data_IF_162818033103
#
_entry.id   IF_162818033103
#
_cell.length_a   1.000
_cell.length_b   1.000
_cell.length_c   1.000
_cell.angle_alpha   90.00
_cell.angle_beta   90.00
_cell.angle_gamma   90.00
#
_symmetry.space_group_name_H-M   'P 1'
#
loop_
_entity.id
_entity.type
_entity.pdbx_description
1 polymer ?
#
# COMPACT_ATOMS: atom_id res chain seq x y z
N UNK A 1 18.67 -1.69 2.60
CA UNK A 1 18.45 -3.10 2.25
C UNK A 1 18.59 -4.04 3.79
N UNK A 2 17.41 -5.24 4.13
CA UNK A 2 16.98 -5.60 5.28
C UNK A 2 17.21 -7.34 4.84
N UNK A 3 16.51 -8.07 6.04
CA UNK A 3 16.39 -9.53 5.83
C UNK A 3 15.38 -9.86 5.31
N UNK A 4 14.36 -9.35 4.81
CA UNK A 4 13.17 -9.07 4.29
C UNK A 4 12.70 -8.46 2.75
N UNK A 5 13.80 -7.68 2.29
CA UNK A 5 14.00 -6.76 1.25
C UNK A 5 14.54 -5.92 1.08
N UNK A 6 13.93 -4.60 -0.04
CA UNK A 6 14.83 -3.49 0.16
C UNK A 6 13.87 -2.76 -0.07
N UNK A 7 14.51 -1.36 0.57
CA UNK A 7 13.17 -0.43 1.02
C UNK A 7 13.79 1.08 0.44
N UNK A 8 13.04 1.85 -0.71
CA UNK A 8 13.54 2.44 -1.45
C UNK A 8 12.27 3.86 -1.25
N UNK A 9 12.69 5.13 -1.30
CA UNK A 9 11.96 6.13 -1.26
C UNK A 9 11.92 6.41 -3.04
N UNK A 10 10.06 6.87 -2.70
CA UNK A 10 9.62 6.97 -4.08
C UNK A 10 8.10 8.27 -3.91
N UNK A 11 7.81 8.83 -4.82
CA UNK A 11 7.02 9.77 -5.40
C UNK A 11 6.11 9.07 -6.15
N UNK A 12 4.44 8.74 -5.38
CA UNK A 12 3.40 8.32 -5.69
C UNK A 12 2.71 9.88 -6.31
N UNK A 13 2.55 9.64 -7.78
CA UNK A 13 2.17 11.25 -8.69
C UNK A 13 1.25 11.37 -8.29
N UNK A 14 0.11 10.65 -8.34
CA UNK A 14 -1.51 10.55 -7.98
C UNK A 14 -1.92 10.44 -6.08
N UNK A 15 -0.68 9.85 -5.51
CA UNK A 15 -1.41 9.41 -4.29
C UNK A 15 -2.46 8.57 -4.36
N UNK A 16 -2.68 7.96 -2.79
CA UNK A 16 -3.77 6.92 -2.58
C UNK A 16 -5.31 7.74 -2.98
N UNK A 17 -5.70 6.77 -2.94
CA UNK A 17 -7.48 7.61 -3.37
C UNK A 17 -7.96 7.91 -2.03
N UNK A 18 -8.38 9.02 -2.21
CA UNK A 18 -9.16 9.89 -1.47
C UNK A 18 -10.47 8.41 -0.85
N UNK A 19 -10.52 8.09 0.89
CA UNK A 19 -11.74 7.36 0.90
C UNK A 19 -13.03 8.33 1.73
N UNK A 20 -12.81 9.04 1.62
CA UNK A 20 -13.76 10.44 2.48
C UNK A 20 -14.35 10.96 1.22
N UNK A 21 -13.68 11.59 0.05
CA UNK A 21 -14.17 12.17 -1.46
C UNK A 21 -14.97 11.12 -2.42
N UNK A 22 -14.15 10.24 -2.15
CA UNK A 22 -14.20 8.45 -3.31
C UNK A 22 -14.46 9.22 -5.12
N UNK A 23 -15.31 8.88 -5.44
CA UNK A 23 -15.46 8.73 -7.04
C UNK A 23 -16.15 10.17 -7.62
N UNK A 24 -15.43 10.80 -7.95
CA UNK A 24 -16.02 11.91 -8.76
C UNK A 24 -17.01 11.28 -10.28
N UNK A 25 -18.00 11.60 -10.38
CA UNK A 25 -18.82 10.99 -11.63
C UNK A 25 -18.51 12.36 -12.56
N UNK A 26 -18.47 13.83 -12.33
CA UNK A 26 -18.24 14.67 -13.27
C UNK A 26 -17.41 14.05 -14.06
N UNK A 27 -16.04 13.96 -13.61
CA UNK A 27 -14.62 13.34 -14.26
C UNK A 27 -14.56 11.83 -14.41
N UNK A 28 -15.50 11.24 -13.88
CA UNK A 28 -15.00 9.75 -14.26
C UNK A 28 -13.68 9.26 -13.30
N UNK A 29 -13.51 9.93 -12.28
CA UNK A 29 -12.28 9.33 -11.78
C UNK A 29 -12.49 9.23 -10.31
N UNK A 30 -11.30 8.46 -9.38
CA UNK A 30 -11.24 8.54 -8.01
C UNK A 30 -10.39 10.12 -7.59
N UNK A 31 -11.15 10.13 -6.56
CA UNK A 31 -10.75 11.34 -5.79
C UNK A 31 -9.19 10.87 -5.08
N UNK A 32 -8.33 11.70 -5.34
CA UNK A 32 -7.13 11.44 -4.75
C UNK A 32 -6.08 12.55 -4.17
N UNK A 33 -5.19 12.33 -2.78
CA UNK A 33 -4.46 13.12 -2.35
C UNK A 33 -3.45 13.82 -3.16
N UNK A 34 -3.36 13.25 -4.37
CA UNK A 34 -1.94 14.03 -5.29
C UNK A 34 -1.10 13.67 -4.84
N UNK A 35 0.44 14.16 -5.21
CA UNK A 35 1.39 13.82 -5.03
C UNK A 35 1.73 13.51 -3.72
N UNK A 36 2.39 12.33 -3.62
CA UNK A 36 2.76 11.89 -2.11
C UNK A 36 3.89 11.40 -2.09
N UNK A 37 4.95 11.86 -1.08
CA UNK A 37 6.40 10.61 -0.47
C UNK A 37 5.83 9.65 0.10
N UNK A 38 6.36 8.60 -0.65
CA UNK A 38 6.16 7.24 0.26
C UNK A 38 7.37 6.17 0.35
N UNK A 39 7.02 5.38 0.93
CA UNK A 39 8.94 4.38 1.37
C UNK A 39 7.94 3.07 0.58
N UNK A 40 8.37 1.93 -0.33
CA UNK A 40 8.35 1.38 -1.16
C UNK A 40 9.24 0.21 -0.81
N UNK A 41 8.50 -1.05 -0.19
CA UNK A 41 9.35 -2.22 -0.10
C UNK A 41 9.36 -3.48 -0.44
N UNK A 42 10.30 -3.14 -1.72
CA UNK A 42 9.96 -4.87 -2.69
C UNK A 42 10.72 -6.06 -1.54
N UNK A 43 9.67 -6.69 -1.90
CA UNK A 43 9.91 -7.97 -0.64
C UNK A 43 10.84 -9.32 -1.27
N UNK A 44 11.49 -9.60 -0.85
CA UNK A 44 12.50 -10.76 -1.03
C UNK A 44 11.84 -11.91 -1.50
N UNK A 45 12.21 -13.29 -2.30
CA UNK A 45 11.68 -14.28 -2.83
C UNK A 45 10.17 -14.06 -2.81
N UNK A 46 9.48 -13.02 -3.24
CA UNK A 46 7.92 -12.80 -3.17
C UNK A 46 7.32 -13.39 -5.00
N UNK A 47 8.84 -13.48 -5.55
CA UNK A 47 8.28 -13.65 -7.19
C UNK A 47 6.94 -15.05 -7.13
N UNK A 48 6.93 -15.70 -6.08
CA UNK A 48 6.31 -17.10 -6.50
C UNK A 48 5.13 -17.10 -5.46
N UNK A 49 4.76 -15.93 -4.94
CA UNK A 49 4.04 -15.76 -3.86
C UNK A 49 2.39 -15.67 -4.76
N UNK A 50 1.45 -16.24 -4.39
CA UNK A 50 0.16 -16.53 -4.92
C UNK A 50 -0.67 -14.83 -4.01
N UNK A 51 -1.38 -14.24 -5.24
CA UNK A 51 -2.33 -12.62 -4.38
C UNK A 51 -2.94 -13.02 -3.67
N UNK A 52 -3.41 -14.74 -3.07
CA UNK A 52 -4.48 -14.80 -2.29
C UNK A 52 -4.08 -15.38 -0.92
N UNK A 53 -2.25 -15.25 -0.87
CA UNK A 53 -1.77 -14.50 0.62
C UNK A 53 -1.62 -13.10 1.10
N UNK A 54 -1.55 -12.24 0.52
CA UNK A 54 -1.70 -10.79 0.61
C UNK A 54 -3.15 -10.51 0.71
N UNK A 55 -4.28 -10.87 -0.03
CA UNK A 55 -5.89 -11.19 0.23
C UNK A 55 -6.46 -11.35 1.80
N UNK A 56 -5.18 -12.55 2.07
CA UNK A 56 -5.14 -13.25 3.88
C UNK A 56 -5.01 -12.12 5.04
N UNK A 57 -3.71 -11.58 4.26
CA UNK A 57 -3.13 -10.35 5.13
C UNK A 57 -3.74 -9.12 5.25
N UNK A 58 -4.26 -8.69 4.39
CA UNK A 58 -4.57 -7.30 3.86
C UNK A 58 -5.47 -6.81 5.46
N UNK A 59 -6.65 -8.07 5.90
CA UNK A 59 -7.42 -7.27 7.29
C UNK A 59 -6.58 -7.06 8.54
N UNK A 60 -5.03 -8.02 8.33
CA UNK A 60 -4.28 -7.60 9.38
C UNK A 60 -3.69 -6.27 9.37
N UNK A 61 -3.68 -5.40 8.11
CA UNK A 61 -3.39 -4.59 7.74
C UNK A 61 -4.33 -3.57 7.89
N UNK A 62 -5.67 -3.97 7.87
CA UNK A 62 -6.34 -2.73 8.10
C UNK A 62 -7.48 -3.08 9.70
N UNK A 63 -6.55 -3.43 10.55
CA UNK A 63 -6.81 -3.63 12.05
C UNK A 63 -6.65 -2.31 12.19
N UNK A 64 -6.64 -1.49 11.70
CA UNK A 64 -6.52 -0.16 12.40
C UNK A 64 -7.78 0.57 13.09
N UNK A 65 -9.20 -0.27 12.63
CA UNK A 65 -10.16 -0.13 12.93
C UNK A 65 -11.13 -0.93 14.28
N UNK A 66 -9.50 -1.49 15.10
CA UNK A 66 -9.99 -2.54 16.21
C UNK A 66 -9.26 -1.53 17.11
N UNK A 67 -8.60 -1.10 17.41
CA UNK A 67 -7.20 -0.45 18.13
C UNK A 67 -7.39 0.89 18.21
N UNK A 68 -7.32 1.16 19.63
CA UNK A 68 -7.73 2.57 19.80
C UNK A 68 -7.02 4.06 18.83
N UNK A 69 -7.63 4.95 18.81
CA UNK A 69 -7.11 5.94 18.25
C UNK A 69 -5.92 6.38 18.32
N UNK A 70 -4.98 5.94 19.64
CA UNK A 70 -3.81 6.33 20.40
C UNK A 70 -2.61 5.36 19.36
N UNK A 71 -3.39 4.26 19.30
CA UNK A 71 -2.33 3.18 19.20
C UNK A 71 -2.14 3.21 17.42
N UNK A 72 -3.16 3.59 16.39
CA UNK A 72 -3.16 3.66 15.39
C UNK A 72 -2.25 4.65 14.61
N UNK A 73 -1.73 5.59 15.37
CA UNK A 73 -0.45 6.47 14.91
C UNK A 73 0.90 6.08 15.04
N UNK A 74 0.69 5.04 15.91
CA UNK A 74 2.31 3.95 15.94
C UNK A 74 2.47 3.06 14.44
N UNK A 75 1.29 2.62 13.97
CA UNK A 75 1.55 1.76 12.97
C UNK A 75 1.39 2.32 11.78
N UNK A 76 2.33 2.08 10.85
CA UNK A 76 2.75 2.23 9.58
C UNK A 76 2.00 1.66 8.79
N UNK A 77 1.25 3.11 8.23
CA UNK A 77 0.37 2.37 7.64
C UNK A 77 0.72 1.99 5.69
N UNK A 78 0.05 0.97 5.39
CA UNK A 78 0.17 0.70 4.16
C UNK A 78 -0.61 0.80 3.17
N UNK A 79 -0.59 1.61 2.22
CA UNK A 79 -1.07 2.33 1.41
C UNK A 79 -1.39 1.51 0.15
N UNK A 80 -1.23 0.18 -0.37
CA UNK A 80 -1.23 -0.42 -1.11
C UNK A 80 -0.36 -1.81 -1.42
N UNK A 81 -0.58 -3.13 -2.10
CA UNK A 81 0.53 -3.48 -2.72
C UNK A 81 0.69 -3.47 -4.46
N UNK A 82 1.20 -3.96 -5.03
CA UNK A 82 1.77 -3.90 -6.23
C UNK A 82 2.67 -5.10 -6.40
N UNK A 83 2.21 -6.00 -7.62
CA UNK A 83 3.48 -6.68 -8.48
C UNK A 83 4.31 -5.96 -9.73
N UNK A 84 5.48 -5.75 -9.68
CA UNK A 84 6.47 -5.91 -10.51
C UNK A 84 5.99 -6.51 -11.70
N UNK A 85 5.96 -5.98 -12.78
CA UNK A 85 5.64 -6.76 -13.85
C UNK A 85 6.70 -8.26 -14.40
N UNK A 86 7.71 -7.18 -14.82
CA UNK A 86 8.76 -7.73 -15.19
C UNK A 86 10.01 -8.46 -14.00
N UNK A 87 9.73 -8.42 -13.20
CA UNK A 87 10.89 -9.20 -11.61
C UNK A 87 9.68 -10.34 -11.17
N UNK A 88 8.25 -9.78 -11.08
CA UNK A 88 7.34 -10.57 -10.84
C UNK A 88 7.24 -10.40 -8.83
N UNK A 89 8.10 -9.88 -8.55
CA UNK A 89 8.31 -9.14 -7.24
C UNK A 89 7.06 -8.19 -7.10
N UNK A 90 6.36 -8.58 -5.50
CA UNK A 90 6.04 -7.72 -5.01
C UNK A 90 6.34 -6.43 -4.16
N UNK A 91 5.97 -5.48 -4.28
CA UNK A 91 6.01 -3.90 -3.72
C UNK A 91 5.04 -4.12 -2.54
N UNK A 92 5.17 -3.35 -1.58
CA UNK A 92 4.27 -2.86 -0.29
C UNK A 92 4.51 -1.54 -0.07
#
# INVERSE_FOLDING_TARGET
>A
KGGFGIVQKATWTEGQIDQIIGWNYLRSQWERHGRTRVVVKILDNSRNIDVDFFKKMMPLLKVKSLISESLSYHLIRCAGITRDPETRKYAI
#
